data_IF_367321206834
#
_entry.id   IF_367321206834
#
_cell.length_a   1.000
_cell.length_b   1.000
_cell.length_c   1.000
_cell.angle_alpha   90.00
_cell.angle_beta   90.00
_cell.angle_gamma   90.00
#
_symmetry.space_group_name_H-M   'P 1'
#
loop_
_entity.id
_entity.type
_entity.pdbx_description
1 polymer ?
#
# COMPACT_ATOMS: atom_id res chain seq x y z
N UNK A 1 6.50 12.95 3.25
CA UNK A 1 5.93 12.25 4.05
C UNK A 1 5.31 11.42 2.81
N UNK A 2 4.84 10.26 3.08
CA UNK A 2 4.64 9.32 2.14
C UNK A 2 2.70 9.91 1.94
N UNK A 3 2.13 9.51 0.94
CA UNK A 3 0.14 9.74 1.14
C UNK A 3 -0.17 8.46 1.97
N UNK A 4 -1.37 8.97 2.21
CA UNK A 4 -2.19 7.66 2.92
C UNK A 4 -2.59 6.72 2.14
N UNK A 5 -3.07 5.14 2.83
CA UNK A 5 -3.03 4.50 2.45
C UNK A 5 -4.93 4.13 2.45
N UNK A 6 -5.75 3.21 1.60
CA UNK A 6 -7.08 3.50 1.55
C UNK A 6 -7.71 3.25 2.89
N UNK A 7 -8.46 3.79 3.60
CA UNK A 7 -9.44 3.31 4.24
C UNK A 7 -10.52 2.29 4.05
N UNK A 8 -10.43 1.47 5.12
CA UNK A 8 -12.52 0.16 4.50
C UNK A 8 -12.68 0.55 5.77
N UNK A 9 -13.95 0.52 5.74
CA UNK A 9 -14.84 0.14 6.72
C UNK A 9 -15.89 -0.75 6.69
N UNK A 10 -17.15 -0.82 7.56
CA UNK A 10 -18.14 -2.30 6.94
C UNK A 10 -19.13 -1.40 6.11
N UNK A 11 -19.90 -2.32 5.17
CA UNK A 11 -20.21 -3.59 5.43
C UNK A 11 -18.25 -4.26 4.45
N UNK A 12 -18.08 -5.11 4.92
CA UNK A 12 -17.28 -6.18 4.12
C UNK A 12 -17.14 -6.27 2.34
N UNK A 13 -18.24 -6.33 1.85
CA UNK A 13 -18.57 -5.79 0.11
C UNK A 13 -19.59 -4.65 0.42
N UNK A 14 -19.42 -3.61 -0.47
CA UNK A 14 -19.87 -2.59 -0.64
C UNK A 14 -19.82 -2.33 -2.49
N UNK A 15 -21.73 -2.55 -3.05
CA UNK A 15 -21.87 -2.25 -4.46
C UNK A 15 -20.53 -3.02 -5.53
N UNK A 16 -20.14 -4.34 -4.96
CA UNK A 16 -19.27 -5.45 -5.74
C UNK A 16 -17.49 -4.75 -5.27
N UNK A 17 -17.50 -3.86 -4.09
CA UNK A 17 -16.02 -3.33 -3.84
C UNK A 17 -15.87 -4.38 -2.73
N UNK A 18 -14.89 -5.00 -2.76
CA UNK A 18 -14.56 -6.22 -1.82
C UNK A 18 -13.20 -5.48 -0.78
N UNK A 19 -13.26 -5.52 0.33
CA UNK A 19 -11.85 -5.37 1.41
C UNK A 19 -11.43 -6.19 1.25
N UNK A 20 -10.05 -5.97 1.14
CA UNK A 20 -8.86 -6.78 0.94
C UNK A 20 -8.75 -8.18 1.74
N UNK A 21 -8.41 -8.85 1.51
CA UNK A 21 -8.68 -10.13 2.29
C UNK A 21 -7.45 -10.35 2.98
N UNK A 22 -6.47 -9.24 3.16
CA UNK A 22 -4.87 -9.23 4.16
C UNK A 22 -5.75 -8.24 4.96
N UNK A 23 -7.13 -7.33 4.83
CA UNK A 23 -7.48 -6.53 5.76
C UNK A 23 -8.27 -7.27 6.70
N UNK A 24 -9.12 -8.51 6.33
CA UNK A 24 -9.83 -9.31 7.20
C UNK A 24 -9.24 -10.37 7.40
N UNK A 25 -7.58 -10.49 7.58
CA UNK A 25 -7.15 -11.87 8.15
C UNK A 25 -6.78 -11.84 9.51
N UNK A 26 -6.79 -10.45 10.17
CA UNK A 26 -6.10 -10.25 11.39
C UNK A 26 -4.45 -10.71 11.65
N UNK A 27 -3.99 -10.19 10.55
CA UNK A 27 -2.32 -10.45 10.72
C UNK A 27 -2.13 -9.06 11.00
N UNK A 28 -1.20 -8.79 11.84
CA UNK A 28 -1.54 -7.22 12.01
C UNK A 28 0.08 -6.90 11.39
N UNK A 29 0.88 -7.88 11.37
CA UNK A 29 2.33 -7.41 10.25
C UNK A 29 1.98 -7.36 8.53
N UNK A 30 1.32 -8.34 8.38
CA UNK A 30 0.81 -8.50 7.12
C UNK A 30 0.03 -7.18 6.56
N UNK A 31 -1.08 -6.55 7.28
CA UNK A 31 -1.91 -5.61 7.40
C UNK A 31 -0.95 -4.60 7.42
N UNK A 32 0.09 -4.09 8.10
CA UNK A 32 1.11 -2.87 8.33
C UNK A 32 2.09 -2.84 6.77
N UNK A 33 2.60 -4.47 6.20
CA UNK A 33 3.23 -4.21 5.14
C UNK A 33 2.18 -3.89 4.09
N UNK A 34 1.06 -4.06 4.08
CA UNK A 34 -0.22 -4.28 2.90
C UNK A 34 -0.13 -2.32 3.11
N UNK A 35 -0.68 -1.91 3.98
CA UNK A 35 -0.95 -0.10 4.93
C UNK A 35 0.22 0.79 3.91
N UNK A 36 2.02 -0.03 4.10
CA UNK A 36 3.45 0.74 3.64
C UNK A 36 3.11 0.62 2.34
N UNK A 37 3.12 -0.76 1.35
CA UNK A 37 2.93 -1.26 0.11
C UNK A 37 1.72 -0.23 -0.44
N UNK A 38 1.00 0.04 -0.18
CA UNK A 38 -0.69 1.09 -0.34
C UNK A 38 0.11 2.04 -0.78
N UNK A 39 0.49 2.93 0.58
CA UNK A 39 1.07 3.92 0.89
C UNK A 39 2.46 4.70 -0.35
N UNK A 40 3.24 3.55 -0.56
CA UNK A 40 4.04 3.77 -1.00
C UNK A 40 3.81 3.68 -2.89
N UNK A 41 2.69 2.90 -3.63
CA UNK A 41 1.81 2.72 -4.39
C UNK A 41 1.52 3.80 -4.64
N UNK A 42 0.32 4.37 -3.98
CA UNK A 42 -0.16 6.07 -4.08
C UNK A 42 0.86 7.08 -4.10
N UNK A 43 2.05 6.88 -3.54
CA UNK A 43 2.90 7.70 -3.77
C UNK A 43 3.85 8.19 -4.65
N UNK A 44 3.90 6.98 -5.45
CA UNK A 44 5.07 6.87 -6.60
C UNK A 44 3.63 6.85 -7.60
N UNK A 45 2.46 6.94 -7.66
CA UNK A 45 1.27 7.18 -8.72
C UNK A 45 1.56 8.45 -9.03
N UNK A 46 0.85 9.11 -7.78
CA UNK A 46 0.71 10.46 -7.45
C UNK A 46 1.92 11.59 -7.32
N UNK A 47 2.72 11.37 -6.50
CA UNK A 47 3.53 12.10 -5.83
C UNK A 47 5.35 11.77 -5.86
N UNK A 48 5.88 11.00 -7.17
CA UNK A 48 6.85 10.75 -7.24
C UNK A 48 8.05 11.47 -7.06
N UNK A 49 7.79 12.87 -6.85
CA UNK A 49 8.93 13.70 -6.42
C UNK A 49 9.21 13.35 -4.52
N UNK A 50 8.13 12.80 -3.60
CA UNK A 50 8.08 12.54 -2.54
C UNK A 50 8.86 10.85 -1.61
N UNK A 51 9.37 10.73 -2.99
CA UNK A 51 10.09 9.27 -2.92
C UNK A 51 11.42 9.69 -3.56
N UNK A 52 11.49 10.47 -4.63
CA UNK A 52 13.18 11.07 -4.81
C UNK A 52 14.26 11.23 -3.90
N UNK A 53 13.36 12.12 -3.15
CA UNK A 53 14.17 12.99 -2.01
C UNK A 53 14.28 12.43 -0.56
N UNK A 54 13.68 10.98 -0.61
CA UNK A 54 13.58 10.05 0.73
C UNK A 54 14.82 8.70 1.13
N UNK A 55 15.13 9.05 2.00
CA UNK A 55 16.04 7.76 2.42
C UNK A 55 14.98 6.46 2.77
N UNK A 56 14.99 5.40 1.97
CA UNK A 56 13.91 4.17 1.53
C UNK A 56 15.04 3.25 2.62
N UNK A 57 13.78 2.33 3.49
CA UNK A 57 14.46 1.70 4.18
C UNK A 57 14.52 0.53 3.06
N UNK A 58 15.50 -1.16 3.72
CA UNK A 58 15.19 -2.10 2.67
C UNK A 58 13.29 -2.93 2.10
N UNK A 59 12.87 -2.66 3.21
CA UNK A 59 11.66 -3.19 3.45
C UNK A 59 10.76 -1.79 2.25
N UNK A 60 10.98 -1.25 2.29
CA UNK A 60 10.41 -0.37 1.21
C UNK A 60 10.82 -0.16 -0.15
N UNK A 61 12.20 -0.53 -0.37
CA UNK A 61 12.66 -0.73 -1.96
C UNK A 61 12.07 -2.17 -2.12
N UNK A 62 12.09 -3.15 -1.44
CA UNK A 62 11.68 -4.53 -1.96
C UNK A 62 10.15 -4.64 -2.32
N UNK A 63 9.27 -3.53 -1.87
CA UNK A 63 7.91 -3.19 -1.18
C UNK A 63 7.50 -2.93 -2.86
N UNK A 64 8.73 -1.62 -3.67
CA UNK A 64 8.55 -0.52 -4.36
C UNK A 64 8.69 -1.50 -5.66
N UNK A 65 9.61 -2.48 -5.62
CA UNK A 65 9.74 -3.01 -6.48
C UNK A 65 8.45 -4.28 -6.80
N UNK A 66 8.24 -5.04 -6.03
CA UNK A 66 7.14 -5.62 -6.21
C UNK A 66 5.80 -4.94 -6.82
N UNK A 67 5.45 -3.41 -6.43
CA UNK A 67 4.82 -2.64 -7.09
C UNK A 67 4.87 -2.74 -8.38
N UNK A 68 6.12 -2.01 -8.78
CA UNK A 68 6.61 -2.40 -10.79
C UNK A 68 6.26 -3.26 -11.36
N UNK A 69 6.56 -4.46 -10.92
CA UNK A 69 6.45 -5.89 -11.28
C UNK A 69 5.00 -6.28 -11.40
N UNK A 70 3.87 -5.69 -10.63
CA UNK A 70 2.86 -5.59 -10.43
C UNK A 70 1.61 -4.98 -11.60
N UNK A 71 2.61 -3.82 -12.38
CA UNK A 71 2.37 -2.81 -12.99
C UNK A 71 2.54 -2.75 -13.98
N UNK A 72 3.58 -3.66 -14.67
CA UNK A 72 3.41 -4.19 -15.83
C UNK A 72 3.08 -5.29 -16.10
#
# INVERSE_FOLDING_TARGET
>A
GLLEYPQYTRPADYEGRKVPDVLLSGDHEKIRIWRLKQSLKLTKERRPDLLENRILSEEEKDLLQEIEEETD
#
